data_IF_550490933629
#
_entry.id   IF_550490933629
#
_cell.length_a   1.000
_cell.length_b   1.000
_cell.length_c   1.000
_cell.angle_alpha   90.00
_cell.angle_beta   90.00
_cell.angle_gamma   90.00
#
_symmetry.space_group_name_H-M   'P 1'
#
loop_
_entity.id
_entity.type
_entity.pdbx_description
1 polymer ?
#
# COMPACT_ATOMS: atom_id res chain seq x y z
N UNK A 1 -62.27 62.34 33.87
CA UNK A 1 -63.03 61.49 32.74
C UNK A 1 -62.88 60.05 32.59
N UNK A 2 -63.93 59.69 32.81
CA UNK A 2 -64.33 58.31 32.87
C UNK A 2 -63.91 57.39 31.42
N UNK A 3 -63.83 56.29 30.85
CA UNK A 3 -63.28 55.37 31.76
C UNK A 3 -62.71 53.83 30.39
N UNK A 4 -62.43 53.07 31.33
CA UNK A 4 -63.10 51.77 30.94
C UNK A 4 -63.07 51.00 29.67
N UNK A 5 -62.87 49.88 29.18
CA UNK A 5 -63.56 48.43 28.73
C UNK A 5 -62.59 47.20 28.66
N UNK A 6 -62.34 46.31 29.13
CA UNK A 6 -63.24 44.73 29.38
C UNK A 6 -63.57 44.15 28.30
N UNK A 7 -63.31 42.76 28.00
CA UNK A 7 -63.49 41.46 29.16
C UNK A 7 -63.58 40.54 27.86
N UNK A 8 -62.93 39.30 28.32
CA UNK A 8 -62.99 37.96 29.11
C UNK A 8 -64.73 37.42 28.90
N UNK A 9 -64.16 35.71 29.18
CA UNK A 9 -65.27 34.78 29.70
C UNK A 9 -65.61 34.24 28.41
N UNK A 10 -65.57 32.81 28.38
CA UNK A 10 -66.49 31.43 29.12
C UNK A 10 -66.78 30.39 28.18
N UNK A 11 -65.67 29.32 28.42
CA UNK A 11 -66.35 27.94 28.77
C UNK A 11 -66.75 26.55 27.88
N UNK A 12 -66.64 25.46 28.07
CA UNK A 12 -67.31 23.95 28.24
C UNK A 12 -67.96 23.01 26.91
N UNK A 13 -68.02 21.97 27.31
CA UNK A 13 -67.36 21.15 27.75
C UNK A 13 -67.84 19.54 26.88
N UNK A 14 -67.57 18.20 26.93
CA UNK A 14 -68.08 17.26 27.21
C UNK A 14 -68.88 16.11 25.83
N UNK A 15 -67.71 14.90 25.53
CA UNK A 15 -67.83 13.82 25.36
C UNK A 15 -69.35 13.30 24.10
N UNK A 16 -69.20 12.02 23.30
CA UNK A 16 -69.09 10.85 23.39
C UNK A 16 -69.44 9.96 22.22
N UNK A 17 -68.78 8.92 21.79
CA UNK A 17 -69.50 8.05 21.68
C UNK A 17 -69.50 7.75 19.50
N UNK A 18 -68.53 6.65 19.54
CA UNK A 18 -68.00 5.54 18.47
C UNK A 18 -69.03 5.46 17.02
N UNK A 19 -68.68 5.27 16.25
CA UNK A 19 -69.13 4.00 14.96
C UNK A 19 -67.57 3.87 14.16
N UNK A 20 -67.82 2.17 13.81
CA UNK A 20 -66.15 2.11 13.21
C UNK A 20 -66.18 1.82 11.79
N UNK A 21 -65.03 1.82 11.62
CA UNK A 21 -64.34 1.04 9.90
C UNK A 21 -64.60 1.45 8.94
N UNK A 22 -63.60 0.87 8.08
CA UNK A 22 -62.50 1.04 7.65
C UNK A 22 -61.39 0.67 6.19
N UNK A 23 -60.09 1.21 5.83
CA UNK A 23 -59.53 0.74 5.42
C UNK A 23 -58.62 1.35 5.39
N UNK A 24 -57.23 0.99 5.10
CA UNK A 24 -55.64 1.36 4.89
C UNK A 24 -55.83 1.51 2.89
N UNK A 25 -55.09 2.33 2.63
CA UNK A 25 -54.69 2.58 0.98
C UNK A 25 -53.19 2.15 1.30
N UNK A 26 -52.88 0.98 -0.15
CA UNK A 26 -51.38 1.01 -0.01
C UNK A 26 -50.82 1.84 -1.12
N UNK A 27 -49.64 2.33 -1.15
CA UNK A 27 -49.47 2.85 -2.05
C UNK A 27 -49.00 1.85 -3.45
N UNK A 28 -49.58 2.31 -4.41
CA UNK A 28 -49.33 1.60 -6.34
C UNK A 28 -47.72 1.31 -6.54
N UNK A 29 -47.63 0.39 -6.64
CA UNK A 29 -45.70 -0.30 -7.06
C UNK A 29 -46.36 -0.35 -9.02
N UNK A 30 -45.77 0.77 -9.46
CA UNK A 30 -45.43 0.39 -11.10
C UNK A 30 -44.32 -0.55 -11.28
N UNK A 31 -44.58 -1.79 -11.62
CA UNK A 31 -43.46 -2.86 -12.04
C UNK A 31 -42.36 -2.10 -12.93
N UNK A 32 -41.44 -1.78 -13.43
CA UNK A 32 -40.54 -1.89 -14.01
C UNK A 32 -39.34 -2.45 -14.10
N UNK A 33 -39.04 -3.48 -15.48
CA UNK A 33 -38.62 -4.32 -15.75
C UNK A 33 -36.74 -4.44 -14.98
N UNK A 34 -36.87 -5.97 -14.60
CA UNK A 34 -35.70 -6.57 -13.53
C UNK A 34 -34.60 -5.82 -14.06
N UNK A 35 -33.81 -5.00 -13.20
CA UNK A 35 -32.23 -4.84 -13.56
C UNK A 35 -31.92 -5.67 -12.30
N UNK A 36 -31.44 -7.03 -12.27
CA UNK A 36 -30.37 -7.39 -11.04
C UNK A 36 -29.15 -6.28 -11.45
N UNK A 37 -29.11 -5.78 -9.89
CA UNK A 37 -27.83 -5.23 -9.05
C UNK A 37 -26.74 -6.67 -8.68
N UNK A 38 -26.10 -6.74 -9.96
CA UNK A 38 -24.71 -7.52 -9.35
C UNK A 38 -24.08 -6.79 -8.42
N UNK A 39 -24.27 -6.88 -6.97
CA UNK A 39 -23.33 -6.54 -5.96
C UNK A 39 -22.46 -7.60 -6.55
N UNK A 40 -20.65 -6.68 -6.95
CA UNK A 40 -19.71 -7.14 -6.80
C UNK A 40 -19.71 -8.09 -5.14
N UNK A 41 -19.26 -9.67 -5.64
CA UNK A 41 -19.16 -10.18 -4.25
C UNK A 41 -17.34 -10.19 -3.61
N UNK A 42 -17.30 -10.26 -2.50
CA UNK A 42 -16.06 -9.90 -2.07
C UNK A 42 -15.11 -10.65 -3.22
N UNK A 43 -14.24 -9.80 -3.96
CA UNK A 43 -12.95 -10.28 -4.53
C UNK A 43 -11.64 -9.43 -3.77
N UNK A 44 -11.00 -10.66 -4.13
CA UNK A 44 -9.56 -10.82 -3.51
C UNK A 44 -8.60 -10.01 -4.74
N UNK A 45 -7.52 -9.85 -3.98
CA UNK A 45 -6.53 -9.26 -5.19
C UNK A 45 -5.96 -10.55 -6.15
N UNK A 46 -5.34 -10.24 -7.04
CA UNK A 46 -4.94 -11.08 -8.43
C UNK A 46 -3.85 -11.87 -7.40
N UNK A 47 -3.88 -13.36 -7.35
CA UNK A 47 -2.92 -13.93 -6.40
C UNK A 47 -3.48 -14.50 -5.34
N UNK A 48 -4.76 -14.25 -4.61
CA UNK A 48 -5.64 -14.01 -3.40
C UNK A 48 -6.63 -15.14 -3.71
N UNK A 49 -7.10 -16.39 -3.16
CA UNK A 49 -8.02 -17.28 -3.00
C UNK A 49 -9.02 -17.17 -1.67
N UNK A 50 -10.14 -16.98 -2.40
CA UNK A 50 -11.28 -16.29 -1.23
C UNK A 50 -12.11 -17.18 -0.62
N UNK A 51 -11.67 -17.53 0.64
CA UNK A 51 -12.12 -18.39 1.32
C UNK A 51 -14.07 -18.50 1.68
N UNK A 52 -14.55 -19.62 2.11
CA UNK A 52 -15.99 -19.58 2.14
C UNK A 52 -16.74 -18.25 3.18
N UNK A 53 -15.78 -18.01 4.54
CA UNK A 53 -16.09 -17.00 4.99
C UNK A 53 -15.64 -15.82 4.87
N UNK A 54 -15.57 -16.09 3.33
CA UNK A 54 -14.87 -14.60 2.97
C UNK A 54 -13.54 -13.87 3.19
N UNK A 55 -12.88 -14.57 3.87
CA UNK A 55 -11.45 -14.21 3.96
C UNK A 55 -10.33 -14.41 3.03
N UNK A 56 -9.58 -13.61 1.91
CA UNK A 56 -8.61 -13.73 1.17
C UNK A 56 -7.29 -14.38 1.72
N UNK A 57 -7.00 -15.84 1.22
CA UNK A 57 -5.20 -16.15 1.50
C UNK A 57 -5.14 -16.58 0.13
N UNK A 58 -3.43 -16.23 0.34
CA UNK A 58 -2.50 -16.15 -0.73
C UNK A 58 -3.50 -17.59 -1.77
N UNK A 59 -3.31 -18.02 -3.15
CA UNK A 59 -3.67 -19.03 -4.35
C UNK A 59 -3.14 -19.86 -3.73
N UNK A 60 -1.37 -19.56 -3.62
CA UNK A 60 -0.79 -20.70 -3.24
C UNK A 60 -0.90 -21.50 -2.10
N UNK A 61 -1.59 -20.86 -0.98
CA UNK A 61 -2.27 -22.06 -0.02
C UNK A 61 -3.41 -23.13 -0.03
N UNK A 62 -3.98 -22.70 -1.10
CA UNK A 62 -5.18 -23.70 -2.00
C UNK A 62 -4.41 -24.82 -1.76
N UNK A 63 -4.94 -26.64 -0.87
CA UNK A 63 -4.19 -27.69 -1.28
C UNK A 63 -2.77 -27.61 -0.82
N UNK A 64 -2.53 -26.88 0.33
CA UNK A 64 -0.97 -27.19 0.77
C UNK A 64 -0.97 -27.65 2.27
N UNK A 65 -2.22 -28.32 2.53
CA UNK A 65 -2.52 -29.32 3.93
C UNK A 65 -2.49 -28.51 5.28
N UNK A 66 -2.45 -27.15 5.09
CA UNK A 66 -2.58 -26.56 6.46
C UNK A 66 -3.80 -26.03 5.87
N UNK A 67 -5.02 -25.88 7.12
CA UNK A 67 -6.08 -24.91 7.31
C UNK A 67 -5.69 -23.06 7.34
N UNK A 68 -5.24 -22.84 6.21
CA UNK A 68 -5.16 -21.46 6.20
C UNK A 68 -6.28 -20.57 6.20
N UNK A 69 -7.39 -21.08 6.01
CA UNK A 69 -8.64 -20.00 6.11
C UNK A 69 -9.11 -20.12 7.11
N UNK A 70 -8.93 -21.10 7.95
CA UNK A 70 -9.78 -21.75 9.08
C UNK A 70 -10.84 -21.73 9.22
N UNK A 71 -11.60 -22.39 8.38
CA UNK A 71 -12.87 -22.87 8.12
C UNK A 71 -12.84 -23.79 7.12
N UNK A 72 -11.44 -24.18 6.93
CA UNK A 72 -10.95 -25.47 5.47
C UNK A 72 -11.57 -25.17 4.43
N UNK A 73 -11.88 -24.37 4.04
CA UNK A 73 -12.61 -23.86 2.22
C UNK A 73 -10.83 -23.69 1.59
N UNK A 74 -10.04 -23.73 1.94
CA UNK A 74 -8.56 -24.52 1.10
C UNK A 74 -8.78 -25.95 0.97
N UNK A 75 -8.55 -26.32 1.77
CA UNK A 75 -8.20 -28.04 2.21
C UNK A 75 -9.36 -28.65 2.10
N UNK A 76 -10.14 -28.55 1.03
CA UNK A 76 -11.31 -29.63 0.77
C UNK A 76 -10.75 -30.71 -0.06
N UNK A 77 -11.99 -31.94 0.09
CA UNK A 77 -11.36 -33.53 0.16
C UNK A 77 -10.89 -33.47 -1.50
N UNK A 78 -10.78 -33.05 -2.38
CA UNK A 78 -10.91 -33.18 -4.02
C UNK A 78 -8.83 -32.56 -3.92
N UNK A 79 -8.64 -32.15 -3.01
CA UNK A 79 -6.60 -31.80 -2.75
C UNK A 79 -6.11 -32.70 -3.03
N UNK A 80 -5.17 -32.90 -4.20
CA UNK A 80 -3.91 -33.95 -4.79
C UNK A 80 -3.54 -34.14 -3.10
N UNK A 81 -3.23 -36.20 -3.22
CA UNK A 81 -2.12 -35.89 -1.59
C UNK A 81 -0.89 -35.35 -1.80
N UNK A 82 -0.11 -34.95 -0.54
CA UNK A 82 1.29 -34.31 -1.09
C UNK A 82 2.10 -35.30 -1.05
N UNK A 83 2.78 -35.44 -1.80
CA UNK A 83 4.12 -36.90 -2.11
C UNK A 83 4.94 -36.09 -1.85
N UNK A 84 5.09 -36.66 -0.63
CA UNK A 84 6.82 -36.15 0.09
C UNK A 84 7.80 -36.71 -0.87
N UNK A 85 8.36 -35.70 -1.66
CA UNK A 85 9.39 -36.16 -3.00
C UNK A 85 10.56 -35.21 -1.50
N UNK A 86 11.85 -35.78 -1.36
CA UNK A 86 13.12 -36.16 -0.62
C UNK A 86 13.66 -35.64 -1.41
N UNK A 87 14.07 -34.60 -1.98
CA UNK A 87 15.23 -34.30 -3.11
C UNK A 87 16.17 -33.51 -2.31
N UNK A 88 17.26 -34.04 -1.54
CA UNK A 88 18.56 -33.68 -1.36
C UNK A 88 19.29 -33.64 -2.23
N UNK A 89 18.95 -32.15 -3.21
CA UNK A 89 20.17 -31.43 -4.25
C UNK A 89 20.90 -30.33 -3.34
N UNK A 90 22.19 -30.72 -3.62
CA UNK A 90 23.07 -29.47 -2.93
C UNK A 90 23.43 -28.66 -3.94
N UNK A 91 23.10 -27.36 -3.87
CA UNK A 91 23.11 -26.54 -5.13
C UNK A 91 24.58 -25.53 -4.81
N UNK A 92 25.66 -26.24 -5.87
CA UNK A 92 26.91 -25.49 -5.72
C UNK A 92 26.59 -23.68 -6.54
N UNK A 93 27.12 -23.15 -5.18
CA UNK A 93 27.19 -21.46 -6.02
C UNK A 93 28.48 -20.94 -6.23
N UNK A 94 28.70 -21.00 -7.28
CA UNK A 94 30.23 -20.07 -7.63
C UNK A 94 29.76 -18.39 -7.85
N UNK A 95 30.32 -17.50 -6.85
CA UNK A 95 30.62 -16.24 -7.03
C UNK A 95 31.52 -15.73 -7.94
N UNK A 96 31.45 -14.87 -8.91
CA UNK A 96 32.74 -14.54 -9.49
C UNK A 96 33.23 -13.40 -8.53
N UNK A 97 34.56 -13.16 -8.12
CA UNK A 97 35.34 -12.94 -7.36
C UNK A 97 35.81 -11.48 -8.08
N UNK A 98 35.49 -11.27 -9.19
CA UNK A 98 35.69 -10.14 -10.02
C UNK A 98 34.44 -8.91 -10.00
N UNK A 99 33.22 -9.77 -10.30
CA UNK A 99 32.14 -8.77 -10.52
C UNK A 99 31.01 -9.11 -9.85
N UNK A 100 30.95 -10.23 -8.70
CA UNK A 100 30.42 -10.52 -7.59
C UNK A 100 28.66 -11.00 -7.91
N UNK A 101 28.95 -11.41 -9.29
CA UNK A 101 27.86 -12.03 -9.47
C UNK A 101 27.33 -13.75 -9.22
N UNK A 102 26.31 -14.43 -9.28
CA UNK A 102 26.59 -15.66 -8.40
C UNK A 102 25.80 -16.18 -9.81
N UNK A 103 25.97 -17.44 -10.25
CA UNK A 103 25.35 -18.79 -10.94
C UNK A 103 24.98 -19.83 -9.66
N UNK A 104 23.71 -20.16 -10.40
CA UNK A 104 23.38 -21.15 -9.83
C UNK A 104 22.96 -22.43 -10.77
N UNK A 105 23.51 -23.13 -11.03
CA UNK A 105 22.70 -24.34 -12.17
C UNK A 105 21.89 -25.00 -11.23
N UNK A 106 20.53 -25.24 -11.71
CA UNK A 106 19.62 -26.26 -11.80
C UNK A 106 19.19 -27.09 -12.63
N UNK A 107 20.03 -28.22 -12.33
CA UNK A 107 20.07 -29.78 -13.14
C UNK A 107 18.72 -29.60 -13.06
N UNK A 108 17.68 -29.09 -14.00
CA UNK A 108 15.96 -29.67 -14.22
C UNK A 108 16.15 -31.48 -14.60
N UNK A 109 15.47 -32.32 -14.02
CA UNK A 109 15.57 -33.49 -14.72
C UNK A 109 14.07 -33.33 -16.19
N UNK A 110 14.91 -33.44 -17.22
CA UNK A 110 14.16 -33.81 -18.31
C UNK A 110 12.93 -34.66 -18.81
N UNK A 111 11.85 -34.11 -18.24
CA UNK A 111 10.80 -35.23 -18.70
C UNK A 111 10.46 -34.94 -20.43
N UNK A 112 10.76 -36.05 -21.35
CA UNK A 112 10.59 -35.64 -22.24
C UNK A 112 8.90 -36.09 -23.03
N UNK A 113 7.82 -35.28 -23.06
CA UNK A 113 6.57 -34.99 -23.72
C UNK A 113 6.80 -34.99 -25.04
N UNK A 114 6.64 -36.02 -25.81
CA UNK A 114 6.03 -36.32 -27.17
C UNK A 114 4.83 -35.37 -27.67
N UNK A 115 4.60 -34.39 -28.28
CA UNK A 115 3.40 -33.78 -28.64
C UNK A 115 3.44 -32.83 -30.07
N UNK A 116 2.71 -33.20 -30.98
CA UNK A 116 2.94 -32.55 -32.64
C UNK A 116 3.20 -30.89 -32.13
N UNK A 117 3.55 -30.73 -33.66
CA UNK A 117 4.22 -29.17 -34.40
C UNK A 117 2.98 -28.38 -34.10
N UNK A 118 2.91 -27.30 -33.16
CA UNK A 118 1.93 -26.63 -33.40
C UNK A 118 2.71 -24.85 -33.34
N UNK A 119 2.57 -24.34 -34.62
CA UNK A 119 3.39 -23.10 -35.10
C UNK A 119 3.88 -22.40 -34.77
N UNK A 120 5.34 -22.05 -35.17
CA UNK A 120 6.56 -21.21 -34.28
C UNK A 120 5.85 -20.03 -33.99
N UNK A 121 5.64 -19.04 -32.85
CA UNK A 121 5.74 -17.93 -32.79
C UNK A 121 6.84 -17.21 -32.45
N UNK A 122 7.60 -16.44 -33.70
CA UNK A 122 8.91 -15.84 -32.85
C UNK A 122 8.59 -14.89 -31.51
N UNK A 123 8.94 -15.39 -31.14
CA UNK A 123 9.33 -14.58 -29.49
C UNK A 123 10.75 -13.37 -30.11
N UNK A 124 10.30 -12.28 -29.76
CA UNK A 124 11.52 -11.36 -30.41
C UNK A 124 12.06 -10.82 -28.92
N UNK A 125 13.16 -11.82 -28.91
CA UNK A 125 13.97 -11.98 -28.25
C UNK A 125 15.07 -10.56 -28.26
N UNK A 126 15.12 -9.20 -27.04
CA UNK A 126 15.79 -8.28 -27.33
C UNK A 126 16.10 -8.11 -26.01
N UNK A 127 17.18 -7.79 -25.10
CA UNK A 127 18.48 -7.84 -25.93
C UNK A 127 19.06 -8.49 -24.01
N UNK A 128 19.65 -9.33 -24.12
CA UNK A 128 20.63 -9.98 -22.99
C UNK A 128 21.79 -9.20 -22.73
N UNK A 129 21.97 -8.33 -21.50
CA UNK A 129 22.79 -7.81 -20.99
C UNK A 129 24.06 -9.44 -20.53
N UNK A 130 25.05 -9.21 -21.56
CA UNK A 130 25.91 -9.87 -21.18
C UNK A 130 26.81 -9.41 -20.75
N UNK A 131 27.22 -9.71 -19.51
CA UNK A 131 28.79 -9.33 -19.27
C UNK A 131 30.24 -10.32 -20.14
N UNK A 132 30.33 -9.23 -20.76
CA UNK A 132 31.60 -9.09 -22.11
C UNK A 132 33.09 -9.72 -21.18
N UNK A 133 33.00 -10.09 -20.12
CA UNK A 133 34.17 -10.39 -19.18
C UNK A 133 34.30 -11.57 -18.36
N UNK A 134 32.33 -12.33 -17.99
CA UNK A 134 32.17 -13.48 -17.59
C UNK A 134 30.71 -14.56 -18.39
N UNK A 135 30.30 -13.39 -19.29
CA UNK A 135 29.72 -14.38 -19.79
C UNK A 135 28.48 -14.61 -19.30
N UNK A 136 28.26 -14.14 -17.98
CA UNK A 136 26.67 -14.70 -17.92
C UNK A 136 25.36 -13.80 -18.46
N UNK A 137 24.27 -13.55 -18.24
CA UNK A 137 23.13 -13.27 -19.21
C UNK A 137 22.57 -12.90 -17.94
N UNK A 138 21.96 -11.74 -17.69
CA UNK A 138 20.43 -11.15 -16.59
C UNK A 138 19.66 -10.88 -17.76
N UNK A 139 18.48 -12.32 -17.50
CA UNK A 139 17.42 -12.10 -18.22
C UNK A 139 16.23 -11.37 -17.16
N UNK A 140 16.01 -10.19 -17.30
CA UNK A 140 14.74 -9.76 -16.69
C UNK A 140 13.97 -10.54 -17.64
N UNK A 141 12.87 -11.44 -16.64
CA UNK A 141 11.08 -11.98 -17.15
C UNK A 141 10.88 -10.41 -17.77
N UNK A 142 10.46 -10.73 -19.27
CA UNK A 142 9.42 -9.41 -19.15
C UNK A 142 7.99 -9.94 -18.68
N UNK A 143 7.05 -9.21 -18.04
CA UNK A 143 5.72 -8.97 -17.52
C UNK A 143 4.99 -9.69 -18.55
N UNK A 144 3.97 -10.91 -18.76
CA UNK A 144 3.03 -11.49 -20.02
C UNK A 144 2.71 -10.05 -20.65
N UNK A 145 2.61 -9.66 -21.56
CA UNK A 145 1.79 -8.98 -22.24
C UNK A 145 0.53 -9.00 -22.63
N UNK A 146 -0.71 -8.35 -22.15
CA UNK A 146 -2.15 -8.68 -22.22
C UNK A 146 -2.81 -8.53 -23.44
N UNK A 147 -2.96 -9.79 -23.93
CA UNK A 147 -3.69 -10.42 -24.87
C UNK A 147 -5.30 -9.58 -24.75
N UNK A 148 -5.29 -8.87 -26.05
CA UNK A 148 -6.97 -8.14 -25.96
C UNK A 148 -7.39 -8.88 -27.24
N UNK A 149 -8.52 -8.72 -27.25
CA UNK A 149 -9.72 -9.19 -28.39
C UNK A 149 -9.81 -8.19 -29.26
N UNK A 150 -10.15 -8.60 -30.78
CA UNK A 150 -10.23 -7.10 -31.42
C UNK A 150 -10.66 -6.28 -31.08
N UNK A 151 -12.50 -6.72 -30.65
CA UNK A 151 -13.17 -5.59 -30.11
C UNK A 151 -12.53 -4.94 -28.82
N UNK A 152 -12.12 -5.39 -28.11
CA UNK A 152 -10.75 -4.55 -26.87
C UNK A 152 -10.09 -3.63 -27.52
N UNK A 153 -9.45 -4.08 -28.64
CA UNK A 153 -8.09 -2.92 -29.51
C UNK A 153 -8.97 -1.82 -30.00
N UNK A 154 -10.22 -2.03 -30.51
CA UNK A 154 -11.29 -1.45 -31.51
C UNK A 154 -11.57 0.01 -30.61
N UNK A 155 -12.35 -0.59 -29.17
CA UNK A 155 -12.42 0.24 -28.35
C UNK A 155 -11.31 0.80 -27.62
N UNK A 156 -10.28 0.24 -27.64
CA UNK A 156 -9.25 1.14 -26.42
C UNK A 156 -8.77 2.16 -27.59
N UNK A 157 -8.68 1.85 -29.08
CA UNK A 157 -8.59 2.59 -30.13
C UNK A 157 -8.99 3.90 -30.27
N UNK A 158 -10.35 3.53 -29.84
CA UNK A 158 -11.41 5.34 -30.13
C UNK A 158 -11.53 5.96 -28.98
N UNK A 159 -11.61 5.21 -27.76
CA UNK A 159 -11.31 5.96 -26.30
C UNK A 159 -10.03 6.89 -26.94
N UNK A 160 -8.81 6.02 -27.18
CA UNK A 160 -7.23 6.98 -27.19
C UNK A 160 -7.63 8.24 -28.23
N UNK A 161 -8.51 7.72 -29.45
CA UNK A 161 -8.43 9.17 -30.46
C UNK A 161 -9.52 10.58 -29.71
N UNK A 162 -10.39 10.04 -28.71
CA UNK A 162 -11.71 10.62 -28.25
C UNK A 162 -10.57 11.81 -27.15
N UNK A 163 -9.79 11.11 -26.59
CA UNK A 163 -8.68 11.91 -25.78
C UNK A 163 -8.03 12.70 -26.64
N UNK A 164 -7.36 12.54 -27.56
CA UNK A 164 -6.26 13.34 -28.41
C UNK A 164 -7.25 14.58 -28.66
N UNK A 165 -7.98 14.21 -29.57
CA UNK A 165 -9.02 15.13 -30.05
C UNK A 165 -9.69 16.03 -29.12
N UNK A 166 -10.27 15.76 -28.06
CA UNK A 166 -10.62 16.33 -26.83
C UNK A 166 -9.29 17.37 -26.29
N UNK A 167 -8.42 16.62 -26.18
CA UNK A 167 -7.40 17.37 -25.56
C UNK A 167 -6.94 18.42 -26.75
N UNK A 168 -6.83 18.01 -27.62
CA UNK A 168 -6.76 19.33 -28.63
C UNK A 168 -7.43 20.54 -28.99
N UNK A 169 -8.81 20.31 -28.21
CA UNK A 169 -9.97 20.78 -28.49
C UNK A 169 -9.59 21.61 -26.91
N UNK A 170 -8.73 21.47 -26.01
CA UNK A 170 -8.86 22.13 -24.82
C UNK A 170 -9.72 21.22 -23.95
N UNK A 171 -10.83 20.21 -23.92
CA UNK A 171 -11.53 19.79 -23.15
C UNK A 171 -10.75 19.01 -22.18
N UNK A 172 -9.69 19.14 -21.14
CA UNK A 172 -9.14 18.68 -20.16
C UNK A 172 -10.03 17.53 -19.73
N UNK A 173 -11.43 17.20 -19.04
CA UNK A 173 -12.08 16.83 -18.81
C UNK A 173 -12.67 15.08 -19.21
N UNK A 174 -12.77 15.69 -20.79
CA UNK A 174 -13.31 14.29 -21.49
C UNK A 174 -11.70 13.88 -21.81
N UNK A 175 -10.88 14.31 -22.06
CA UNK A 175 -9.57 13.57 -22.49
C UNK A 175 -9.33 12.94 -21.08
N UNK A 176 -9.02 13.46 -20.35
CA UNK A 176 -8.70 12.73 -18.81
C UNK A 176 -9.52 11.26 -18.60
N UNK A 177 -10.95 11.86 -18.78
CA UNK A 177 -11.44 10.45 -18.96
C UNK A 177 -11.69 9.40 -20.20
N UNK A 178 -11.40 9.43 -21.06
CA UNK A 178 -11.13 8.67 -21.99
C UNK A 178 -10.04 8.11 -22.13
N UNK A 179 -8.93 8.87 -21.31
CA UNK A 179 -7.56 8.28 -21.57
C UNK A 179 -7.54 7.25 -20.23
N UNK A 180 -8.39 7.25 -19.08
CA UNK A 180 -8.41 6.58 -17.96
C UNK A 180 -9.33 5.48 -18.24
N UNK A 181 -10.35 5.53 -19.25
CA UNK A 181 -11.02 4.20 -19.56
C UNK A 181 -10.21 3.36 -20.52
N UNK A 182 -9.27 3.84 -20.91
CA UNK A 182 -8.34 3.05 -22.39
C UNK A 182 -7.23 2.43 -21.39
N UNK A 183 -6.85 3.13 -20.50
CA UNK A 183 -5.66 3.06 -19.52
C UNK A 183 -6.99 1.45 -18.63
N UNK A 184 -8.12 1.50 -18.31
CA UNK A 184 -8.93 0.81 -17.64
C UNK A 184 -9.22 -0.88 -19.00
N UNK A 185 -9.62 -0.60 -19.62
CA UNK A 185 -9.20 -1.78 -20.80
C UNK A 185 -8.13 -2.25 -20.71
N UNK A 186 -7.29 -2.06 -20.86
CA UNK A 186 -5.59 -2.50 -21.63
C UNK A 186 -4.86 -2.36 -20.46
N UNK A 187 -4.57 -2.45 -18.92
CA UNK A 187 -3.79 -1.76 -18.05
C UNK A 187 -2.89 -2.05 -17.81
N UNK A 188 -2.27 -3.23 -18.71
CA UNK A 188 -0.56 -3.77 -18.82
C UNK A 188 -0.22 -3.23 -20.46
N UNK A 189 -0.66 -2.46 -20.82
CA UNK A 189 -0.37 -1.97 -22.39
C UNK A 189 0.64 -0.06 -22.10
N UNK A 190 1.60 -0.92 -21.78
CA UNK A 190 2.98 0.43 -21.80
C UNK A 190 2.79 1.82 -23.17
N UNK A 191 1.95 1.48 -24.05
CA UNK A 191 1.99 2.70 -25.33
C UNK A 191 0.64 3.67 -24.52
N UNK A 192 -0.86 2.91 -24.25
CA UNK A 192 -1.56 3.74 -23.53
C UNK A 192 -1.01 4.39 -22.48
N UNK A 193 -0.35 4.00 -21.46
CA UNK A 193 -0.41 4.29 -20.06
C UNK A 193 1.11 5.15 -20.65
N UNK A 194 2.05 5.07 -21.20
CA UNK A 194 2.81 6.50 -21.98
C UNK A 194 2.50 7.42 -22.73
N UNK A 195 1.12 7.26 -23.08
CA UNK A 195 0.66 8.67 -23.76
C UNK A 195 -0.33 9.21 -23.14
N UNK A 196 -1.21 8.47 -21.58
CA UNK A 196 -1.88 9.45 -20.64
C UNK A 196 -0.58 10.31 -19.92
N UNK A 197 0.85 9.61 -19.98
CA UNK A 197 1.55 10.20 -18.73
C UNK A 197 1.55 11.86 -19.61
N UNK A 198 2.04 11.62 -20.94
CA UNK A 198 2.40 12.84 -21.64
C UNK A 198 0.79 13.89 -21.67
N UNK A 199 -0.09 13.71 -21.85
CA UNK A 199 -1.23 13.82 -21.95
C UNK A 199 -1.26 14.95 -19.97
N UNK A 200 -1.16 14.22 -18.64
CA UNK A 200 -0.62 14.49 -17.74
C UNK A 200 0.28 15.62 -17.50
N UNK A 201 1.15 15.38 -18.02
CA UNK A 201 2.97 16.45 -18.49
C UNK A 201 2.24 17.60 -19.04
N UNK A 202 1.88 17.45 -20.40
CA UNK A 202 1.46 18.51 -20.90
C UNK A 202 0.29 19.62 -19.95
N UNK A 203 -0.47 19.06 -19.25
CA UNK A 203 -1.73 19.78 -18.24
C UNK A 203 -0.96 19.83 -16.99
N UNK A 204 0.40 20.04 -16.97
CA UNK A 204 1.08 20.24 -15.65
C UNK A 204 0.80 19.07 -14.65
N UNK A 205 0.42 18.64 -14.61
CA UNK A 205 0.17 17.33 -13.46
C UNK A 205 1.39 16.32 -13.12
N UNK A 206 2.46 16.79 -12.95
CA UNK A 206 3.83 16.29 -12.72
C UNK A 206 4.03 14.70 -11.89
N UNK A 207 3.40 14.83 -11.04
CA UNK A 207 3.44 13.69 -10.26
C UNK A 207 2.59 12.29 -11.20
N UNK A 208 1.33 12.68 -11.07
CA UNK A 208 0.83 11.71 -11.68
C UNK A 208 1.33 11.43 -13.45
N UNK A 209 1.95 12.14 -14.15
CA UNK A 209 2.61 11.62 -15.64
C UNK A 209 3.87 10.83 -14.97
N UNK A 210 4.69 11.47 -13.76
CA UNK A 210 5.62 9.81 -13.58
C UNK A 210 5.24 8.96 -13.00
N UNK A 211 4.06 8.79 -12.22
CA UNK A 211 3.63 7.57 -12.03
C UNK A 211 3.52 6.82 -13.38
N UNK A 212 2.54 7.67 -14.32
CA UNK A 212 2.01 6.67 -15.61
C UNK A 212 3.61 6.29 -16.28
N UNK A 213 4.80 7.29 -16.37
CA UNK A 213 5.96 6.54 -16.90
C UNK A 213 6.48 5.51 -16.02
N UNK A 214 6.98 5.39 -14.66
CA UNK A 214 6.77 4.64 -14.13
C UNK A 214 6.23 2.69 -14.07
N UNK A 215 4.68 3.38 -14.43
CA UNK A 215 3.98 2.15 -14.86
C UNK A 215 4.28 1.52 -15.90
N UNK A 216 4.74 2.05 -17.09
CA UNK A 216 4.95 2.04 -18.32
C UNK A 216 6.20 1.23 -18.71
N UNK A 217 7.21 1.83 -17.51
CA UNK A 217 8.53 1.01 -17.27
C UNK A 217 8.28 -0.49 -17.03
N UNK A 218 7.49 -0.98 -16.00
CA UNK A 218 6.97 -1.82 -14.72
C UNK A 218 6.60 -2.97 -16.25
N UNK A 219 6.10 -3.15 -17.49
CA UNK A 219 5.26 -3.33 -18.35
C UNK A 219 6.20 -3.82 -19.56
N UNK A 220 6.98 -2.64 -19.65
CA UNK A 220 7.61 -2.54 -21.00
C UNK A 220 8.95 -1.31 -20.64
N UNK A 221 9.98 -2.29 -20.28
CA UNK A 221 11.58 -1.54 -19.48
C UNK A 221 12.06 -0.40 -20.84
N UNK A 222 11.98 -0.73 -22.21
CA UNK A 222 12.48 -0.36 -22.76
C UNK A 222 12.23 0.62 -23.57
N UNK A 223 10.93 1.26 -23.12
CA UNK A 223 9.81 1.82 -23.63
C UNK A 223 10.78 3.45 -23.35
N UNK A 224 11.33 4.07 -24.52
CA UNK A 224 12.24 4.91 -24.70
C UNK A 224 11.19 6.26 -24.21
N UNK A 225 10.15 6.78 -24.45
CA UNK A 225 9.25 7.87 -24.44
C UNK A 225 8.81 7.70 -23.07
N UNK A 226 8.69 6.65 -21.91
CA UNK A 226 8.36 7.00 -20.97
C UNK A 226 9.59 7.34 -19.79
N UNK A 227 11.23 6.66 -20.56
CA UNK A 227 12.35 6.86 -20.03
C UNK A 227 12.52 8.70 -20.20
N UNK A 228 12.59 8.87 -21.24
CA UNK A 228 12.39 10.58 -21.82
C UNK A 228 11.96 11.48 -20.88
N UNK A 229 10.42 10.94 -20.81
CA UNK A 229 9.37 11.46 -19.87
C UNK A 229 9.89 11.68 -18.15
N UNK A 230 10.73 10.46 -17.76
CA UNK A 230 11.14 10.68 -16.03
C UNK A 230 12.60 11.33 -16.30
N UNK A 231 12.80 11.26 -17.27
CA UNK A 231 14.59 12.16 -17.38
C UNK A 231 14.51 13.77 -17.09
N UNK A 232 12.85 13.95 -17.90
CA UNK A 232 12.29 15.24 -17.82
C UNK A 232 11.84 15.82 -16.62
N UNK A 233 10.74 14.83 -16.13
CA UNK A 233 10.60 15.21 -14.57
C UNK A 233 10.78 14.89 -13.47
N UNK A 234 11.67 14.06 -13.31
CA UNK A 234 12.63 13.42 -11.99
C UNK A 234 13.20 15.01 -11.25
N UNK A 235 14.29 15.67 -12.06
CA UNK A 235 14.54 17.28 -11.31
C UNK A 235 13.72 17.92 -10.88
N UNK A 236 12.58 18.01 -11.02
CA UNK A 236 11.76 18.72 -11.02
C UNK A 236 10.82 18.34 -9.75
N UNK A 237 10.12 17.18 -9.28
CA UNK A 237 10.09 16.22 -8.60
C UNK A 237 11.02 16.30 -7.58
N UNK A 238 12.05 16.21 -7.43
CA UNK A 238 13.47 16.34 -6.51
C UNK A 238 13.29 17.69 -5.94
N UNK A 239 12.96 18.95 -6.84
CA UNK A 239 12.79 20.57 -6.55
C UNK A 239 12.05 20.25 -5.26
N UNK A 240 10.90 19.73 -5.89
CA UNK A 240 9.59 19.77 -5.25
C UNK A 240 9.77 19.52 -3.91
N UNK A 241 10.02 17.79 -3.78
CA UNK A 241 10.29 17.34 -2.78
C UNK A 241 11.09 18.12 -1.32
N UNK A 242 12.23 18.53 -1.96
CA UNK A 242 13.07 19.17 -1.38
C UNK A 242 12.38 20.49 -0.36
N UNK A 243 11.51 21.03 -1.11
CA UNK A 243 10.68 22.40 -0.64
C UNK A 243 9.56 21.99 0.17
N UNK A 244 8.90 20.29 -0.27
CA UNK A 244 7.63 19.90 1.06
C UNK A 244 8.60 19.99 2.21
N UNK A 245 10.04 19.19 2.25
CA UNK A 245 10.46 18.84 3.63
C UNK A 245 10.76 20.05 4.09
N UNK A 246 11.49 20.89 3.29
CA UNK A 246 12.22 22.34 4.44
C UNK A 246 10.18 22.72 5.18
N UNK A 247 9.23 22.75 4.72
CA UNK A 247 7.92 23.31 4.93
C UNK A 247 7.76 22.60 5.86
N UNK A 248 7.61 21.04 5.73
CA UNK A 248 6.97 20.10 7.07
C UNK A 248 7.78 20.51 8.08
N UNK A 249 9.38 20.25 7.81
CA UNK A 249 10.19 20.09 9.10
C UNK A 249 10.00 21.93 9.72
N UNK A 250 9.81 22.94 9.13
CA UNK A 250 9.29 24.19 9.39
C UNK A 250 7.86 23.92 10.75
N UNK A 251 6.98 23.80 9.86
CA UNK A 251 5.70 23.47 10.43
C UNK A 251 5.53 21.77 12.13
N UNK A 252 6.31 21.02 11.27
CA UNK A 252 6.96 20.45 12.54
C UNK A 252 7.72 20.85 13.99
N UNK A 253 8.33 22.11 13.76
CA UNK A 253 9.02 22.70 14.81
C UNK A 253 8.16 23.42 15.65
N UNK A 254 7.04 24.16 14.52
CA UNK A 254 6.05 25.08 15.39
C UNK A 254 5.22 24.45 16.43
N UNK A 255 4.51 22.84 15.46
CA UNK A 255 4.06 21.77 16.28
C UNK A 255 4.18 21.84 17.74
N UNK A 256 6.12 20.83 17.39
CA UNK A 256 6.76 20.56 18.69
C UNK A 256 6.64 21.67 19.45
N UNK A 257 7.06 22.63 19.68
CA UNK A 257 7.18 23.90 20.54
C UNK A 257 5.63 24.12 21.18
N UNK A 258 4.88 24.00 20.46
CA UNK A 258 3.63 24.54 21.04
C UNK A 258 3.39 23.65 21.86
N UNK A 259 3.62 22.24 21.37
CA UNK A 259 3.02 21.10 22.42
C UNK A 259 4.18 20.79 23.65
N UNK A 260 4.75 21.53 23.58
CA UNK A 260 5.98 21.53 24.55
C UNK A 260 5.32 22.75 25.73
N UNK A 261 4.71 23.38 25.46
CA UNK A 261 4.47 24.62 26.19
C UNK A 261 2.80 23.77 27.28
N UNK A 262 2.74 23.01 26.90
CA UNK A 262 1.61 22.24 27.74
C UNK A 262 1.93 20.89 28.45
N UNK A 263 3.14 20.79 28.01
CA UNK A 263 3.65 19.28 28.65
C UNK A 263 5.10 19.88 29.65
N UNK A 264 5.12 19.09 30.77
CA UNK A 264 6.42 19.14 31.66
C UNK A 264 6.91 17.94 30.97
N UNK A 265 6.45 16.50 30.09
CA UNK A 265 7.06 15.66 29.11
C UNK A 265 8.58 16.04 28.60
N UNK A 266 9.40 15.13 29.00
CA UNK A 266 10.80 15.20 28.45
C UNK A 266 10.65 14.82 27.10
N UNK A 267 9.99 14.22 26.70
CA UNK A 267 9.47 13.60 25.07
C UNK A 267 8.20 13.64 24.65
N UNK A 268 8.03 14.77 23.85
CA UNK A 268 6.90 15.26 22.69
C UNK A 268 6.69 13.86 22.21
N UNK A 269 7.62 12.69 21.38
CA UNK A 269 7.62 12.05 21.05
C UNK A 269 6.57 10.80 21.42
N UNK A 270 6.48 10.66 23.04
CA UNK A 270 5.75 9.89 23.39
C UNK A 270 4.33 10.32 23.72
N UNK A 271 4.05 11.66 23.65
CA UNK A 271 2.87 12.30 23.65
C UNK A 271 2.32 12.07 22.05
N UNK A 272 3.00 12.42 21.18
CA UNK A 272 2.54 11.80 19.84
C UNK A 272 2.49 10.64 19.49
N UNK A 273 3.59 9.73 19.85
CA UNK A 273 2.73 8.38 19.70
C UNK A 273 1.07 8.04 20.87
N UNK A 274 0.76 8.55 21.77
CA UNK A 274 -0.11 8.14 22.75
C UNK A 274 -1.27 8.96 22.55
N UNK A 275 -1.32 10.28 22.01
CA UNK A 275 -2.21 11.11 21.74
C UNK A 275 -2.56 11.01 20.11
N UNK A 276 -1.28 10.74 19.04
CA UNK A 276 -2.23 10.89 17.68
C UNK A 276 -2.04 9.62 17.39
N UNK A 277 -0.96 9.00 17.31
CA UNK A 277 -0.87 7.83 16.86
C UNK A 277 -1.87 6.20 17.42
N UNK A 278 -1.78 6.23 18.42
CA UNK A 278 -2.32 5.10 18.91
C UNK A 278 -3.94 5.46 18.47
N UNK A 279 -4.54 6.41 18.95
CA UNK A 279 -6.09 6.30 18.74
C UNK A 279 -6.09 6.40 16.71
N UNK A 280 -5.28 6.92 16.62
CA UNK A 280 -5.46 6.56 14.69
C UNK A 280 -5.91 5.21 14.12
N UNK A 281 -4.85 4.32 14.62
CA UNK A 281 -5.32 2.89 15.17
C UNK A 281 -6.79 2.46 15.31
N UNK A 282 -6.92 2.78 16.55
CA UNK A 282 -7.79 2.44 16.85
C UNK A 282 -9.62 2.64 16.79
N UNK A 283 -9.16 4.02 16.17
CA UNK A 283 -10.68 4.92 15.62
C UNK A 283 -11.56 4.24 14.25
N UNK A 284 -11.01 3.42 13.94
CA UNK A 284 -11.93 2.56 12.49
C UNK A 284 -12.52 1.19 13.21
N UNK A 285 -13.32 1.14 13.86
CA UNK A 285 -14.17 0.10 14.32
C UNK A 285 -13.97 -1.21 14.31
N UNK A 286 -14.67 -1.82 15.89
CA UNK A 286 -14.72 -2.86 16.07
C UNK A 286 -15.00 -4.11 15.10
N UNK A 287 -13.98 -4.84 15.35
CA UNK A 287 -14.05 -5.91 14.81
C UNK A 287 -14.47 -6.98 15.69
N UNK A 288 -15.60 -6.72 16.26
CA UNK A 288 -16.20 -8.11 17.00
C UNK A 288 -15.74 -9.46 16.97
N UNK A 289 -14.81 -9.71 16.80
CA UNK A 289 -14.23 -11.25 16.51
C UNK A 289 -13.15 -11.62 16.85
N UNK A 290 -12.85 -12.45 17.86
CA UNK A 290 -11.65 -12.98 18.86
C UNK A 290 -10.33 -12.75 17.73
N UNK A 291 -9.88 -12.67 16.39
CA UNK A 291 -8.82 -12.57 15.59
C UNK A 291 -8.78 -11.35 15.79
N UNK A 292 -10.00 -10.09 15.47
CA UNK A 292 -9.85 -8.72 15.52
C UNK A 292 -9.21 -8.23 16.72
N UNK A 293 -9.25 -8.78 17.78
CA UNK A 293 -8.65 -8.40 19.16
C UNK A 293 -7.70 -8.89 19.71
N UNK A 294 -7.65 -9.70 19.12
CA UNK A 294 -5.86 -10.58 19.03
C UNK A 294 -5.02 -9.42 18.30
N UNK A 295 -5.30 -8.99 17.39
CA UNK A 295 -4.41 -8.02 16.28
C UNK A 295 -4.65 -6.84 16.71
N UNK A 296 -5.36 -5.91 17.55
CA UNK A 296 -5.59 -5.24 18.57
C UNK A 296 -4.62 -5.21 19.69
N UNK A 297 -4.82 -6.20 20.48
CA UNK A 297 -3.64 -6.55 21.63
C UNK A 297 -2.61 -6.77 21.21
N UNK A 298 -2.15 -7.10 19.98
CA UNK A 298 -0.59 -7.17 19.53
C UNK A 298 0.09 -5.86 18.79
N UNK A 299 -1.01 -4.80 18.47
CA UNK A 299 -0.91 -3.63 18.17
C UNK A 299 -0.45 -2.70 18.78
N UNK A 300 -1.16 -2.78 20.11
CA UNK A 300 -1.35 -2.02 21.50
C UNK A 300 0.26 -2.68 22.05
N UNK A 301 0.40 -3.90 22.42
CA UNK A 301 2.22 -4.42 22.45
C UNK A 301 2.96 -3.86 22.00
N UNK A 302 3.29 -4.03 20.22
CA UNK A 302 3.94 -2.95 19.62
C UNK A 302 4.11 -1.79 19.95
N UNK A 303 3.62 -0.90 19.83
CA UNK A 303 3.03 0.56 20.17
C UNK A 303 3.91 0.37 21.29
N UNK A 304 3.71 -0.02 22.34
CA UNK A 304 3.69 0.19 23.76
C UNK A 304 5.47 -0.30 24.04
N UNK A 305 5.98 -1.25 23.26
CA UNK A 305 7.65 -1.56 22.50
C UNK A 305 8.52 -0.47 22.03
N UNK A 306 7.70 0.11 21.19
CA UNK A 306 8.12 1.69 20.35
C UNK A 306 8.36 2.82 21.01
N UNK A 307 7.23 2.82 22.60
CA UNK A 307 7.59 3.62 23.17
C UNK A 307 8.32 3.85 24.42
N UNK A 308 9.06 2.91 24.71
CA UNK A 308 10.21 2.00 25.83
C UNK A 308 11.34 2.36 25.03
N UNK A 309 11.61 2.35 23.26
CA UNK A 309 12.42 2.63 22.50
C UNK A 309 12.70 4.30 22.57
N UNK A 310 11.98 5.21 22.40
CA UNK A 310 11.43 6.55 21.92
C UNK A 310 12.57 7.79 22.48
N UNK A 311 13.92 6.97 23.53
CA UNK A 311 14.77 7.88 23.85
C UNK A 311 15.93 7.83 23.32
N UNK A 312 16.60 9.20 23.25
CA UNK A 312 17.70 9.27 21.93
C UNK A 312 18.86 8.82 22.11
N UNK A 313 19.10 8.04 23.73
CA UNK A 313 20.26 7.37 24.07
C UNK A 313 19.87 5.34 23.35
N UNK A 314 18.48 5.51 23.36
CA UNK A 314 18.34 3.90 23.20
C UNK A 314 18.59 3.76 21.14
N UNK A 315 18.73 2.61 20.98
CA UNK A 315 18.79 2.04 19.31
C UNK A 315 17.61 2.39 19.00
N UNK A 316 17.40 2.00 17.42
CA UNK A 316 15.89 1.80 16.91
C UNK A 316 15.44 0.02 17.36
N UNK A 317 14.21 0.24 17.13
CA UNK A 317 13.47 -0.90 17.81
C UNK A 317 13.83 -2.04 16.65
N UNK A 318 13.94 -3.12 17.44
CA UNK A 318 14.32 -4.26 16.23
C UNK A 318 12.91 -4.93 15.82
N UNK A 319 13.36 -4.95 14.38
CA UNK A 319 12.15 -5.56 13.83
C UNK A 319 11.75 -6.82 13.89
N UNK A 320 12.19 -7.66 14.64
CA UNK A 320 11.71 -9.01 14.63
C UNK A 320 11.15 -8.50 15.91
N UNK A 321 11.73 -8.19 16.70
CA UNK A 321 10.48 -7.63 17.88
C UNK A 321 9.30 -7.25 17.50
N UNK A 322 9.55 -6.16 16.95
CA UNK A 322 7.90 -5.43 16.42
C UNK A 322 7.55 -6.36 16.11
N UNK A 323 7.58 -7.20 14.97
CA UNK A 323 7.03 -8.41 14.83
C UNK A 323 6.48 -9.43 15.18
N UNK A 324 7.30 -9.68 16.57
CA UNK A 324 6.60 -10.47 17.58
C UNK A 324 5.68 -10.39 18.44
N UNK A 325 5.62 -8.44 18.61
CA UNK A 325 4.19 -8.40 19.43
C UNK A 325 3.17 -8.40 18.30
N UNK A 326 3.29 -7.53 17.27
CA UNK A 326 2.32 -7.28 15.96
C UNK A 326 2.00 -8.80 15.84
N UNK A 327 2.28 -9.95 16.16
CA UNK A 327 1.84 -11.25 15.23
C UNK A 327 1.72 -12.53 16.81
N UNK A 328 2.07 -11.70 17.96
CA UNK A 328 1.99 -12.89 18.50
C UNK A 328 1.06 -13.65 19.28
N UNK A 329 0.08 -12.55 19.07
CA UNK A 329 -1.57 -13.64 19.38
C UNK A 329 -2.32 -14.31 18.45
N UNK A 330 -2.13 -13.63 17.37
CA UNK A 330 -2.97 -14.03 15.94
C UNK A 330 -1.80 -15.28 15.32
N UNK A 331 -0.72 -15.20 14.95
CA UNK A 331 0.28 -15.93 14.90
C UNK A 331 1.55 -16.64 15.64
N UNK A 332 1.10 -17.34 16.59
CA UNK A 332 2.46 -17.41 17.56
C UNK A 332 3.97 -18.42 16.85
N UNK A 333 3.32 -18.58 16.23
CA UNK A 333 4.13 -20.01 15.25
C UNK A 333 5.31 -19.32 14.47
N UNK A 334 4.79 -17.83 14.00
CA UNK A 334 5.72 -17.40 12.90
C UNK A 334 5.95 -16.23 13.49
N UNK A 335 5.34 -15.56 14.70
CA UNK A 335 5.70 -14.22 15.30
C UNK A 335 7.59 -14.37 15.67
N UNK A 336 8.02 -12.92 15.04
CA UNK A 336 9.21 -12.84 15.32
C UNK A 336 10.29 -13.76 14.22
N UNK A 337 9.85 -14.81 13.87
CA UNK A 337 10.53 -15.64 12.81
C UNK A 337 10.47 -15.38 11.10
N UNK A 338 11.53 -14.71 10.47
CA UNK A 338 11.85 -14.97 9.41
C UNK A 338 11.30 -16.29 8.65
N UNK A 339 10.88 -15.97 7.28
CA UNK A 339 10.41 -17.40 6.95
C UNK A 339 11.44 -17.96 6.39
N UNK A 340 11.15 -19.17 5.75
CA UNK A 340 11.61 -20.77 5.46
C UNK A 340 11.42 -21.10 4.30
N UNK A 341 10.09 -19.94 3.61
CA UNK A 341 9.47 -20.45 2.68
C UNK A 341 9.45 -18.93 1.30
N UNK A 342 9.53 -19.34 0.29
CA UNK A 342 8.94 -18.40 -1.03
C UNK A 342 7.59 -17.88 -0.36
N UNK A 343 7.88 -16.57 -0.85
CA UNK A 343 6.24 -15.76 -1.00
C UNK A 343 5.98 -15.07 -1.76
N UNK A 344 4.69 -14.88 -2.36
CA UNK A 344 4.49 -13.84 -3.84
C UNK A 344 4.15 -12.17 -3.42
N UNK A 345 4.49 -11.00 -3.58
CA UNK A 345 4.01 -10.08 -2.96
C UNK A 345 3.95 -9.35 -4.74
N UNK A 346 2.39 -8.83 -5.14
CA UNK A 346 2.11 -9.02 -6.23
C UNK A 346 3.26 -9.34 -7.26
N UNK A 347 3.09 -8.57 -8.15
CA UNK A 347 4.14 -8.83 -9.08
C UNK A 347 5.47 -8.68 -8.58
N UNK A 348 6.12 -8.54 -7.62
CA UNK A 348 7.60 -8.68 -7.31
C UNK A 348 7.55 -10.21 -6.40
N UNK A 349 8.75 -10.36 -6.99
CA UNK A 349 9.36 -11.21 -5.89
C UNK A 349 10.32 -11.34 -5.09
N UNK A 350 10.41 -11.19 -3.78
CA UNK A 350 11.29 -11.11 -2.98
C UNK A 350 12.64 -11.76 -3.05
N UNK A 351 13.51 -11.43 -2.07
CA UNK A 351 14.72 -12.38 -1.92
C UNK A 351 14.72 -13.90 -1.72
N UNK A 352 15.09 -15.20 -2.09
CA UNK A 352 15.18 -16.04 -1.41
C UNK A 352 15.44 -16.46 0.21
N UNK A 353 15.03 -17.30 0.86
CA UNK A 353 14.62 -17.44 2.39
C UNK A 353 16.46 -17.67 2.64
N UNK A 354 17.09 -18.03 2.26
CA UNK A 354 18.19 -18.37 2.50
C UNK A 354 19.42 -17.03 2.33
N UNK A 355 18.28 -15.92 1.56
CA UNK A 355 19.90 -14.49 1.61
C UNK A 355 18.85 -13.52 2.76
N UNK A 356 17.96 -14.36 3.48
CA UNK A 356 17.77 -13.06 4.52
C UNK A 356 18.25 -12.62 5.25
N UNK A 357 18.86 -13.71 6.23
CA UNK A 357 20.00 -13.37 7.25
C UNK A 357 20.81 -12.83 6.24
N UNK A 358 21.18 -12.81 5.59
CA UNK A 358 22.15 -11.35 5.07
C UNK A 358 21.72 -10.00 4.70
N UNK A 359 20.17 -9.72 3.72
CA UNK A 359 19.77 -9.11 3.62
C UNK A 359 19.51 -8.16 4.58
N UNK A 360 19.05 -9.01 5.97
CA UNK A 360 18.69 -8.15 6.80
C UNK A 360 19.51 -7.77 7.93
N UNK A 361 20.94 -8.15 7.33
CA UNK A 361 21.85 -7.48 8.37
C UNK A 361 22.70 -6.56 7.70
N UNK A 362 22.80 -6.41 6.22
CA UNK A 362 22.71 -5.33 5.27
C UNK A 362 21.85 -4.30 5.36
N UNK A 363 20.50 -4.59 5.78
CA UNK A 363 19.59 -3.36 6.26
C UNK A 363 19.67 -3.13 7.41
N UNK A 364 20.51 -3.37 8.20
CA UNK A 364 20.58 -3.39 10.03
C UNK A 364 21.63 -2.21 9.31
N UNK A 365 22.66 -2.42 9.11
CA UNK A 365 24.13 -1.88 8.90
C UNK A 365 23.74 -0.41 8.03
N UNK A 366 22.73 -0.48 7.27
CA UNK A 366 22.33 0.81 6.18
C UNK A 366 21.41 1.39 7.29
N UNK A 367 20.69 0.89 8.28
CA UNK A 367 20.24 2.15 8.90
C UNK A 367 21.26 2.59 9.73
N UNK A 368 22.45 2.30 9.74
CA UNK A 368 23.30 3.05 11.03
C UNK A 368 24.38 3.74 10.83
N UNK A 369 23.86 3.98 8.91
CA UNK A 369 25.88 4.02 8.04
C UNK A 369 25.59 6.03 8.22
N UNK A 370 26.60 6.38 8.05
CA UNK A 370 26.82 7.69 7.59
C UNK A 370 25.85 8.58 6.79
N UNK A 371 25.74 7.62 5.42
CA UNK A 371 24.92 8.03 4.31
C UNK A 371 23.47 8.45 5.01
N UNK A 372 22.96 7.56 5.34
CA UNK A 372 21.74 7.37 5.87
C UNK A 372 21.15 8.14 6.76
N UNK A 373 22.29 8.82 7.88
CA UNK A 373 22.36 9.79 8.82
C UNK A 373 21.84 11.17 8.58
N UNK A 374 22.54 11.29 7.25
CA UNK A 374 22.60 13.14 6.44
C UNK A 374 20.81 12.64 5.86
N UNK A 375 20.35 11.80 5.58
CA UNK A 375 19.29 12.06 4.86
C UNK A 375 18.19 12.85 6.04
N UNK A 376 17.61 13.22 5.14
CA UNK A 376 16.65 14.02 5.60
C UNK A 376 15.53 13.14 6.25
N UNK A 377 15.09 13.23 7.93
CA UNK A 377 14.03 11.92 8.55
C UNK A 377 13.16 11.02 8.15
N UNK A 378 12.52 12.21 7.18
CA UNK A 378 11.12 11.74 6.17
C UNK A 378 11.08 10.75 4.69
N UNK A 379 12.96 10.80 4.55
CA UNK A 379 13.41 10.18 3.48
C UNK A 379 13.71 8.58 4.16
N UNK A 380 14.57 9.35 5.26
CA UNK A 380 15.15 8.18 5.63
C UNK A 380 13.88 6.85 6.25
N UNK A 381 12.89 7.46 7.03
CA UNK A 381 12.31 6.69 7.30
C UNK A 381 11.23 6.07 6.12
N UNK A 382 11.23 6.70 5.78
CA UNK A 382 10.76 6.21 4.06
C UNK A 382 11.03 5.18 3.15
N UNK A 383 12.30 5.15 3.35
CA UNK A 383 13.46 4.33 2.49
C UNK A 383 14.00 3.17 3.13
N UNK A 384 13.81 3.03 4.99
CA UNK A 384 13.55 2.13 5.88
C UNK A 384 12.42 1.17 5.00
N UNK A 385 11.20 1.73 5.46
CA UNK A 385 9.75 0.92 5.54
C UNK A 385 9.82 0.33 4.22
N UNK A 386 10.49 1.17 2.87
CA UNK A 386 10.64 0.43 1.19
C UNK A 386 11.85 -0.66 1.20
N UNK A 387 12.62 -0.60 1.93
CA UNK A 387 13.44 -1.94 1.84
C UNK A 387 12.85 -2.78 2.79
N UNK A 388 12.45 -2.66 3.84
CA UNK A 388 11.71 -3.64 4.23
C UNK A 388 10.90 -4.90 3.78
N UNK A 389 9.87 -3.73 3.48
CA UNK A 389 8.65 -4.56 2.66
C UNK A 389 9.59 -5.25 1.42
N UNK A 390 9.88 -4.67 0.67
CA UNK A 390 11.02 -5.07 -0.44
C UNK A 390 11.53 -6.63 -0.02
N UNK A 391 12.85 -6.33 1.03
CA UNK A 391 13.21 -7.97 1.64
C UNK A 391 12.12 -8.89 2.05
N UNK A 392 10.79 -8.15 2.49
CA UNK A 392 10.07 -9.35 2.85
C UNK A 392 10.44 -10.45 3.90
N UNK A 393 10.82 -10.44 4.96
CA UNK A 393 11.36 -11.03 5.69
C UNK A 393 10.74 -11.90 6.44
N UNK A 394 9.87 -11.79 6.54
CA UNK A 394 8.24 -12.67 7.59
C UNK A 394 7.46 -13.07 5.98
N UNK A 395 6.74 -14.08 6.85
CA UNK A 395 5.00 -15.00 6.09
C UNK A 395 4.29 -13.99 6.01
N UNK A 396 4.01 -13.35 6.63
CA UNK A 396 2.55 -12.19 7.11
C UNK A 396 3.25 -10.89 7.77
N UNK A 397 2.76 -9.73 8.27
CA UNK A 397 2.83 -9.06 8.59
C UNK A 397 3.96 -7.70 8.48
N UNK A 398 4.72 -8.33 7.12
CA UNK A 398 5.90 -7.22 6.59
C UNK A 398 5.60 -5.88 6.80
N UNK A 399 4.06 -5.47 6.25
CA UNK A 399 3.45 -4.03 5.91
C UNK A 399 3.41 -3.52 7.46
N UNK A 400 2.87 -4.51 8.07
CA UNK A 400 2.48 -3.53 9.37
C UNK A 400 3.82 -3.21 10.54
N UNK A 401 4.48 -4.36 10.14
CA UNK A 401 6.04 -4.04 11.07
C UNK A 401 6.52 -2.93 10.09
N UNK A 402 6.98 -2.57 8.73
CA UNK A 402 7.34 -1.53 7.91
C UNK A 402 6.62 -0.15 8.32
N UNK A 403 5.65 -0.24 8.46
CA UNK A 403 4.78 0.91 9.30
C UNK A 403 5.08 1.70 10.83
N UNK A 404 5.38 0.39 11.63
CA UNK A 404 5.82 0.61 12.64
C UNK A 404 6.83 1.28 12.38
N UNK A 405 8.44 0.65 12.23
CA UNK A 405 8.99 1.20 11.97
C UNK A 405 9.68 2.36 11.68
N UNK A 406 8.80 2.55 10.59
CA UNK A 406 8.56 4.24 9.87
C UNK A 406 7.73 5.05 10.75
N UNK A 407 7.13 5.07 11.78
CA UNK A 407 6.41 5.37 12.66
C UNK A 407 7.96 5.71 13.83
N UNK A 408 8.38 4.71 14.35
CA UNK A 408 9.10 4.86 15.39
C UNK A 408 10.61 5.83 14.98
N UNK A 409 11.18 5.51 13.84
CA UNK A 409 12.11 6.33 13.20
C UNK A 409 11.84 7.92 12.61
N UNK A 410 10.12 8.35 12.25
CA UNK A 410 9.95 9.72 12.68
C UNK A 410 10.02 10.26 14.32
N UNK A 411 9.02 9.08 14.77
CA UNK A 411 9.17 9.95 16.53
C UNK A 411 10.25 10.11 17.07
N UNK A 412 11.52 9.29 17.25
CA UNK A 412 13.13 9.44 17.42
C UNK A 412 13.76 10.62 16.60
N UNK A 413 13.19 10.81 15.49
CA UNK A 413 13.78 12.09 15.32
C UNK A 413 13.34 13.41 15.35
N UNK A 414 12.13 13.45 15.99
CA UNK A 414 11.10 14.63 16.68
C UNK A 414 10.02 15.01 15.43
N UNK A 415 9.84 14.25 14.64
CA UNK A 415 8.40 14.33 13.93
C UNK A 415 7.31 13.35 14.26
N UNK A 416 6.47 14.60 13.18
CA UNK A 416 5.09 13.78 14.21
C UNK A 416 5.03 12.40 13.19
N UNK A 417 4.05 11.67 13.66
CA UNK A 417 3.48 10.19 13.16
C UNK A 417 2.77 9.88 12.28
N UNK A 418 3.17 9.41 10.96
CA UNK A 418 2.04 9.16 10.01
C UNK A 418 0.70 8.05 9.90
N UNK A 419 0.01 8.63 9.15
CA UNK A 419 -1.38 7.67 9.84
C UNK A 419 -1.84 7.49 8.36
N UNK A 420 -1.91 6.68 7.45
CA UNK A 420 -2.48 6.07 6.33
C UNK A 420 -3.64 5.84 6.56
N UNK A 421 -4.64 6.10 5.69
CA UNK A 421 -5.90 5.87 5.60
C UNK A 421 -6.21 5.17 4.46
N UNK A 422 -7.55 4.45 5.01
CA UNK A 422 -8.13 3.28 3.81
C UNK A 422 -8.07 3.93 2.50
N UNK A 423 -8.26 5.81 2.47
CA UNK A 423 -8.04 5.66 0.73
C UNK A 423 -6.74 6.07 0.35
N UNK A 424 -5.41 5.82 1.39
CA UNK A 424 -3.99 5.83 0.84
C UNK A 424 -3.89 4.70 0.18
N UNK A 425 -4.71 3.66 0.61
CA UNK A 425 -4.10 1.91 0.31
C UNK A 425 -3.31 1.92 -1.03
N UNK A 426 -4.34 2.47 -2.15
CA UNK A 426 -4.12 2.43 -3.79
C UNK A 426 -2.83 3.24 -3.66
N UNK A 427 -2.33 4.42 -3.51
CA UNK A 427 -1.53 5.18 -3.46
C UNK A 427 0.00 4.93 -2.96
N UNK A 428 -0.17 4.25 -1.62
CA UNK A 428 0.18 3.36 -0.81
C UNK A 428 1.13 2.06 -1.97
N UNK A 429 0.09 0.87 -2.71
CA UNK A 429 0.59 0.40 -2.99
C UNK A 429 1.53 0.89 -4.62
N UNK A 430 0.47 1.52 -4.84
CA UNK A 430 1.16 2.06 -6.23
C UNK A 430 2.40 2.76 -6.24
N UNK A 431 3.16 3.40 -5.26
CA UNK A 431 4.56 3.83 -4.90
C UNK A 431 5.36 3.11 -4.35
N UNK A 432 4.86 1.90 -3.63
CA UNK A 432 5.66 0.83 -3.34
C UNK A 432 6.17 0.13 -4.94
N UNK A 433 5.24 -0.25 -5.70
CA UNK A 433 5.97 -0.62 -6.58
C UNK A 433 6.64 -0.65 -7.33
N UNK A 434 6.03 1.45 -7.62
CA UNK A 434 7.17 2.08 -8.61
C UNK A 434 8.48 2.11 -7.93
N UNK A 435 8.92 2.25 -6.44
CA UNK A 435 10.07 2.49 -6.58
C UNK A 435 11.45 1.30 -6.85
N UNK A 436 11.77 2.06 -8.19
CA UNK A 436 12.69 1.13 -8.66
C UNK A 436 13.66 -0.28 -8.01
N UNK A 437 13.81 -1.23 -7.91
CA UNK A 437 14.91 -2.35 -7.47
C UNK A 437 16.29 -2.13 -7.55
N UNK A 438 16.80 -0.80 -8.17
CA UNK A 438 17.80 -0.90 -8.54
C UNK A 438 18.67 0.32 -9.17
N UNK A 439 18.22 1.78 -8.04
CA UNK A 439 18.93 2.52 -9.01
C UNK A 439 19.34 4.07 -7.17
N UNK A 440 20.02 4.86 -8.08
CA UNK A 440 20.25 6.22 -6.64
C UNK A 440 18.58 7.02 -6.28
N UNK A 441 17.66 6.34 -7.23
CA UNK A 441 15.86 7.13 -6.66
C UNK A 441 15.12 5.89 -6.11
N UNK A 442 15.57 4.89 -5.80
CA UNK A 442 14.89 4.22 -4.82
C UNK A 442 14.23 4.56 -3.92
N UNK A 443 13.07 4.44 -3.49
CA UNK A 443 12.08 4.76 -2.72
C UNK A 443 11.91 5.91 -2.83
N UNK A 444 12.40 6.88 -3.44
CA UNK A 444 12.13 8.47 -3.57
C UNK A 444 10.19 8.51 -3.61
N UNK A 445 9.80 7.98 -4.77
CA UNK A 445 8.46 8.09 -5.32
C UNK A 445 7.61 7.69 -3.73
N UNK A 446 7.82 6.48 -3.32
CA UNK A 446 7.53 6.22 -1.86
C UNK A 446 7.78 7.56 -0.77
N UNK A 447 8.49 8.10 -0.87
CA UNK A 447 9.25 9.14 0.29
C UNK A 447 8.29 10.49 0.12
N UNK A 448 7.99 10.76 -1.43
CA UNK A 448 7.17 11.76 -1.73
C UNK A 448 6.10 11.55 -1.25
N UNK A 449 5.34 10.58 -1.00
CA UNK A 449 4.13 10.03 -1.08
C UNK A 449 4.09 9.93 1.15
N UNK A 450 5.19 9.46 1.44
CA UNK A 450 5.17 9.72 3.13
C UNK A 450 4.97 10.96 3.59
N UNK A 451 6.21 12.04 2.89
CA UNK A 451 5.97 13.22 2.99
C UNK A 451 4.84 13.94 2.85
N UNK A 452 4.08 13.46 2.06
CA UNK A 452 2.26 14.48 1.73
C UNK A 452 1.22 13.79 3.01
N UNK A 453 1.98 12.35 3.24
CA UNK A 453 1.25 11.96 4.78
C UNK A 453 1.34 12.75 5.99
N UNK A 454 2.45 12.75 6.20
CA UNK A 454 3.15 13.68 7.43
C UNK A 454 2.53 14.83 7.99
N UNK A 455 2.87 15.81 5.87
CA UNK A 455 2.31 16.89 6.04
C UNK A 455 0.64 17.23 6.76
N UNK A 456 -0.19 15.68 6.00
CA UNK A 456 -1.87 16.01 6.00
C UNK A 456 -1.72 15.92 7.74
N UNK A 457 -0.66 14.76 8.40
CA UNK A 457 -0.75 14.85 9.85
C UNK A 457 -0.48 15.78 10.54
N UNK A 458 0.72 16.74 10.41
CA UNK A 458 0.92 18.25 11.04
C UNK A 458 -0.24 19.08 10.71
N UNK A 459 -1.03 19.35 9.60
CA UNK A 459 -2.19 20.28 8.89
C UNK A 459 -3.54 19.39 10.28
N UNK A 460 -3.48 18.62 10.85
CA UNK A 460 -4.66 17.97 11.66
C UNK A 460 -3.89 18.03 13.15
N UNK A 461 -3.06 18.03 13.19
CA UNK A 461 -2.27 18.35 15.11
C UNK A 461 -2.24 20.20 15.26
N UNK A 462 -2.31 21.00 13.95
CA UNK A 462 -2.13 21.77 14.13
C UNK A 462 -3.72 22.90 14.04
N UNK A 463 -4.37 21.92 13.21
CA UNK A 463 -6.06 22.20 13.66
C UNK A 463 -6.30 21.86 15.03
N UNK A 464 -6.06 21.19 15.67
CA UNK A 464 -6.42 20.36 16.67
C UNK A 464 -5.76 21.46 17.83
N UNK A 465 -4.80 22.00 17.73
CA UNK A 465 -4.08 22.97 18.60
C UNK A 465 -4.60 24.23 18.74
N UNK A 466 -5.42 24.47 17.49
CA UNK A 466 -6.33 26.02 18.22
C UNK A 466 -7.87 25.76 18.98
N UNK A 467 -8.07 24.45 19.17
CA UNK A 467 -9.47 24.12 20.05
C UNK A 467 -9.21 24.26 21.22
N UNK A 468 -9.88 25.84 22.40
CA UNK A 468 -9.24 25.72 23.54
C UNK A 468 -9.78 24.51 24.38
N UNK A 469 -10.09 23.28 24.12
CA UNK A 469 -9.64 22.43 24.82
C UNK A 469 -8.69 21.65 24.68
N UNK A 470 -8.03 21.71 23.71
CA UNK A 470 -6.70 20.79 23.18
C UNK A 470 -5.99 20.77 24.57
N UNK A 471 -5.42 21.99 25.52
CA UNK A 471 -4.30 21.15 26.81
C UNK A 471 -5.13 20.63 27.32
N UNK A 472 -6.12 20.83 28.17
CA UNK A 472 -7.12 19.86 28.89
C UNK A 472 -7.41 18.06 28.16
N UNK A 473 -7.41 18.16 27.03
CA UNK A 473 -7.41 16.51 26.10
C UNK A 473 -5.41 16.65 26.32
N UNK A 474 -4.86 16.85 25.97
CA UNK A 474 -3.33 16.47 26.03
C UNK A 474 -2.93 15.60 27.04
N UNK A 475 -3.17 16.52 28.02
CA UNK A 475 -3.22 15.86 29.63
C UNK A 475 -3.84 14.78 30.07
N UNK A 476 -4.87 14.22 29.10
CA UNK A 476 -5.24 13.15 29.49
C UNK A 476 -5.00 11.66 28.94
N UNK A 477 -3.62 12.09 27.60
CA UNK A 477 -2.93 10.97 26.49
C UNK A 477 -1.56 10.96 27.94
N UNK A 478 -0.89 11.90 28.70
CA UNK A 478 0.34 12.03 29.23
C UNK A 478 0.19 10.81 30.40
#
# INVERSE_FOLDING_TARGET
MAPTMGTLWLMLLAASGALAAPKEEKPVQLARAGRQVIIPGPSCSIGQFLCDNGECISEAWKCDGDNDCGDFSDEPAYCPPLEQTTATTVATQTTCTTCGLTRRRRNLPVQKQTAAPLEQTTATTVAATTCTTCGLTRRRRNLPVQKLTAEQKLQVDEAIRTAETAAERGDFRTAKASYKEAVTMAPKNAVIITKYGRFLEATGKVEQADENYARALLYAPNTTSAIEGRDRLLPILDRRYRALQMDISHKNDVVVQEIQKHTSSADVSKLLLNCFYRPSIFSNGSIETKRGDDERVGMTEAIDYIHSTLGSDKPLPDVKEIHQRLLGKTKPKWAGRMRNVNVFVGPYNPPEPDDLASKMVEFQTWLTSEDTQEMHPIERAASAHHKLVHIHPFRDGNGRTARMLLNAMLLKSGFVPTTFSKNDRRKYNTHLMMSDDSGPAHGKAFARHVADVVNRSLDKIMEDLRDENFPAWLQKCN
#
